data_IF_827054736174
#
_entry.id   IF_827054736174
#
_cell.length_a   1.000
_cell.length_b   1.000
_cell.length_c   1.000
_cell.angle_alpha   90.00
_cell.angle_beta   90.00
_cell.angle_gamma   90.00
#
_symmetry.space_group_name_H-M   'P 1'
#
loop_
_entity.id
_entity.type
_entity.pdbx_description
1 polymer ?
#
# COMPACT_ATOMS: atom_id res chain seq x y z
N UNK A 1 -9.47 -22.51 -1.33
CA UNK A 1 -9.64 -21.83 0.08
C UNK A 1 -7.99 -21.37 0.19
N UNK A 2 -7.59 -20.03 0.29
CA UNK A 2 -6.43 -19.66 0.92
C UNK A 2 -6.53 -17.89 0.21
N UNK A 3 -7.01 -17.58 -0.42
CA UNK A 3 -6.72 -16.15 -1.62
C UNK A 3 -7.69 -15.27 -0.74
N UNK A 4 -8.79 -15.61 -0.76
CA UNK A 4 -9.80 -14.36 -0.17
C UNK A 4 -9.92 -13.00 0.62
N UNK A 5 -8.37 -13.27 1.01
CA UNK A 5 -7.91 -11.70 1.86
C UNK A 5 -7.76 -10.78 0.52
N UNK A 6 -7.16 -11.95 -0.92
CA UNK A 6 -6.45 -10.47 -1.51
C UNK A 6 -8.14 -10.09 -2.73
N UNK A 7 -8.91 -10.63 -2.53
CA UNK A 7 -10.29 -10.04 -2.65
C UNK A 7 -10.22 -8.52 -3.22
N UNK A 8 -10.41 -8.11 -4.24
CA UNK A 8 -10.99 -6.80 -4.12
C UNK A 8 -9.73 -5.56 -4.11
N UNK A 9 -8.44 -6.58 -4.03
CA UNK A 9 -7.16 -5.34 -4.81
C UNK A 9 -7.20 -5.48 -6.21
N UNK A 10 -6.90 -4.01 -6.69
CA UNK A 10 -7.28 -4.26 -7.90
C UNK A 10 -5.38 -4.58 -8.16
N UNK A 11 -5.30 -4.76 -9.51
CA UNK A 11 -3.54 -5.08 -10.12
C UNK A 11 -4.09 -6.41 -10.66
N UNK A 12 -2.58 -6.66 -11.41
CA UNK A 12 -2.32 -8.52 -11.21
C UNK A 12 -1.69 -9.44 -10.63
N UNK A 13 -2.22 -10.85 -11.11
CA UNK A 13 -1.72 -11.45 -10.11
C UNK A 13 0.05 -11.96 -10.46
N UNK A 14 1.19 -10.86 -11.24
CA UNK A 14 2.25 -11.01 -11.25
C UNK A 14 2.88 -9.73 -10.66
N UNK A 15 1.74 -8.58 -10.35
CA UNK A 15 2.20 -7.09 -9.40
C UNK A 15 1.65 -7.69 -8.07
N UNK A 16 0.94 -8.57 -7.54
CA UNK A 16 0.24 -9.25 -6.64
C UNK A 16 1.59 -9.95 -6.14
N UNK A 17 2.32 -10.47 -6.47
CA UNK A 17 3.62 -11.37 -6.80
C UNK A 17 4.74 -10.62 -6.30
N UNK A 18 4.65 -9.62 -7.24
CA UNK A 18 6.03 -8.66 -6.56
C UNK A 18 6.11 -8.07 -5.75
N UNK A 19 5.02 -7.77 -5.10
CA UNK A 19 4.71 -6.69 -4.15
C UNK A 19 4.37 -7.63 -3.07
N UNK A 20 4.18 -9.04 -3.00
CA UNK A 20 4.04 -9.85 -1.99
C UNK A 20 2.59 -9.22 -1.01
N UNK A 21 1.27 -8.69 -2.38
CA UNK A 21 0.44 -8.07 -2.31
C UNK A 21 -0.43 -8.99 -1.28
N UNK A 22 -1.53 -8.59 -0.40
CA UNK A 22 -2.33 -8.77 0.75
C UNK A 22 -3.42 -8.33 1.23
N UNK A 23 -4.25 -8.77 2.24
CA UNK A 23 -4.69 -8.17 2.93
C UNK A 23 -4.98 -8.53 4.45
N UNK A 24 -5.32 -7.97 5.25
CA UNK A 24 -5.72 -8.53 6.80
C UNK A 24 -4.37 -9.25 7.35
N UNK A 25 -2.93 -8.50 7.14
CA UNK A 25 -1.78 -9.12 7.61
C UNK A 25 -1.32 -10.63 7.14
N UNK A 26 -2.14 -10.79 5.60
CA UNK A 26 -1.77 -12.17 4.62
C UNK A 26 -0.87 -11.66 3.35
N UNK A 27 0.11 -12.67 3.17
CA UNK A 27 0.69 -12.31 1.87
C UNK A 27 0.31 -13.31 1.02
N UNK A 28 0.07 -13.15 -0.17
CA UNK A 28 0.23 -14.28 -1.64
C UNK A 28 1.14 -14.94 -1.47
N UNK A 29 2.43 -14.43 -0.92
CA UNK A 29 3.46 -15.65 -0.34
C UNK A 29 3.35 -16.80 0.03
N UNK A 30 2.57 -16.85 0.92
CA UNK A 30 2.27 -17.71 2.12
C UNK A 30 2.00 -19.03 1.17
N UNK A 31 0.89 -18.68 0.01
CA UNK A 31 0.45 -19.63 -0.97
C UNK A 31 1.09 -20.08 -1.90
N UNK A 32 2.57 -19.29 -2.30
CA UNK A 32 2.62 -19.86 -3.74
C UNK A 32 3.62 -21.06 -3.26
N UNK A 33 4.06 -21.63 -4.04
CA UNK A 33 5.25 -22.91 -4.19
C UNK A 33 6.28 -22.58 -5.01
N UNK A 34 6.15 -21.55 -6.05
CA UNK A 34 6.97 -21.52 -6.96
C UNK A 34 6.77 -20.40 -7.69
N UNK A 35 7.37 -19.42 -8.57
CA UNK A 35 7.69 -18.60 -9.69
C UNK A 35 8.79 -18.89 -10.39
N UNK A 36 7.60 -18.70 -11.97
CA UNK A 36 8.55 -18.69 -13.00
C UNK A 36 8.64 -17.22 -13.64
N UNK A 37 9.71 -17.29 -13.73
CA UNK A 37 10.31 -15.49 -14.17
C UNK A 37 10.74 -15.72 -15.67
N UNK A 38 10.80 -14.82 -16.37
CA UNK A 38 11.39 -14.63 -18.12
C UNK A 38 12.64 -13.56 -17.49
N UNK A 39 14.20 -13.57 -17.84
CA UNK A 39 14.92 -12.42 -17.48
C UNK A 39 14.87 -11.79 -19.10
N UNK A 40 16.25 -10.50 -18.89
CA UNK A 40 16.31 -9.99 -20.24
C UNK A 40 16.73 -10.78 -21.89
N UNK A 41 17.26 -11.72 -21.12
CA UNK A 41 18.16 -12.39 -22.47
C UNK A 41 16.88 -13.81 -23.11
N UNK A 42 15.36 -13.77 -21.99
CA UNK A 42 14.38 -15.13 -22.79
C UNK A 42 14.50 -15.73 -22.05
N UNK A 43 15.62 -16.46 -20.72
CA UNK A 43 15.51 -17.38 -20.47
C UNK A 43 14.83 -17.19 -19.24
N UNK A 44 13.88 -18.42 -18.72
CA UNK A 44 12.97 -18.98 -17.97
C UNK A 44 13.91 -19.26 -17.03
N UNK A 45 13.65 -18.84 -15.39
CA UNK A 45 14.56 -19.10 -14.31
C UNK A 45 12.88 -19.67 -13.37
N UNK A 46 12.90 -20.48 -12.62
CA UNK A 46 12.36 -20.61 -11.25
C UNK A 46 12.32 -21.04 -10.17
N UNK A 47 11.90 -20.05 -9.22
CA UNK A 47 12.35 -19.56 -7.92
C UNK A 47 10.94 -20.20 -6.85
N UNK A 48 11.94 -21.21 -5.99
CA UNK A 48 11.42 -21.66 -5.07
C UNK A 48 10.75 -20.92 -4.02
N UNK A 49 9.40 -20.95 -3.12
CA UNK A 49 9.10 -20.00 -2.13
C UNK A 49 9.83 -19.27 -1.27
N UNK A 50 11.00 -20.19 -0.76
CA UNK A 50 11.86 -19.61 -0.02
C UNK A 50 12.64 -18.49 -1.12
N UNK A 51 13.34 -18.95 -2.10
CA UNK A 51 13.90 -17.97 -3.01
C UNK A 51 13.42 -16.31 -3.25
N UNK A 52 12.23 -16.58 -3.14
CA UNK A 52 11.55 -15.53 -3.55
C UNK A 52 11.29 -14.50 -2.35
N UNK A 53 12.25 -14.81 -1.52
CA UNK A 53 12.35 -13.65 -0.24
C UNK A 53 10.73 -13.10 0.11
N UNK A 54 9.49 -13.44 0.13
CA UNK A 54 9.20 -12.63 0.50
C UNK A 54 8.61 -11.79 2.24
N UNK A 55 8.24 -10.79 2.03
CA UNK A 55 8.64 -9.99 3.19
C UNK A 55 6.70 -9.30 3.00
N UNK A 56 6.74 -7.82 4.19
CA UNK A 56 6.01 -7.22 4.06
C UNK A 56 6.03 -6.18 2.81
N UNK A 57 5.50 -6.11 1.66
CA UNK A 57 5.39 -5.55 0.76
C UNK A 57 6.55 -5.75 0.22
N UNK A 58 7.31 -6.61 -0.34
CA UNK A 58 8.94 -7.23 -0.51
C UNK A 58 8.37 -8.43 -1.61
N UNK A 59 9.33 -8.68 -2.11
CA UNK A 59 10.00 -9.70 -2.77
C UNK A 59 11.44 -9.80 -3.41
N UNK A 60 11.78 -10.42 -3.72
CA UNK A 60 13.56 -10.74 -4.28
C UNK A 60 13.09 -10.28 -5.98
N UNK A 61 11.98 -10.10 -6.17
CA UNK A 61 12.03 -9.38 -8.12
C UNK A 61 11.80 -8.14 -7.65
N UNK A 62 11.62 -7.85 -6.78
CA UNK A 62 11.90 -5.93 -6.90
C UNK A 62 12.98 -5.49 -7.02
N UNK A 63 14.23 -6.54 -7.09
CA UNK A 63 15.58 -6.29 -6.91
C UNK A 63 16.50 -7.00 -8.41
N UNK A 64 15.59 -7.39 -9.59
CA UNK A 64 15.60 -8.33 -10.78
C UNK A 64 14.77 -8.03 -11.71
N UNK A 65 15.87 -7.60 -12.06
CA UNK A 65 15.27 -7.11 -14.11
C UNK A 65 14.94 -8.14 -14.80
N UNK A 66 13.92 -9.02 -14.03
CA UNK A 66 13.18 -9.45 -14.43
C UNK A 66 11.25 -9.66 -14.57
N UNK A 67 10.98 -10.59 -15.58
CA UNK A 67 9.31 -10.61 -16.14
C UNK A 67 8.30 -12.04 -15.16
N UNK A 68 7.76 -11.60 -14.27
CA UNK A 68 7.17 -12.54 -13.51
C UNK A 68 6.21 -12.79 -14.72
N UNK A 69 6.27 -14.35 -14.65
CA UNK A 69 5.40 -14.86 -16.12
C UNK A 69 4.56 -16.19 -15.75
N UNK A 70 4.33 -16.83 -14.70
CA UNK A 70 3.63 -18.00 -13.58
C UNK A 70 4.04 -18.02 -12.36
N UNK A 71 3.14 -18.65 -11.68
CA UNK A 71 3.50 -18.99 -10.21
C UNK A 71 2.23 -20.53 -10.03
N UNK A 72 2.82 -21.36 -8.90
CA UNK A 72 2.21 -22.21 -8.60
C UNK A 72 1.75 -22.08 -7.44
N UNK A 73 0.39 -22.33 -6.97
CA UNK A 73 -0.19 -21.99 -6.07
C UNK A 73 -0.69 -23.36 -4.89
N UNK A 74 -0.74 -23.35 -3.77
CA UNK A 74 -1.08 -24.34 -2.90
C UNK A 74 -2.52 -23.61 -2.60
N UNK A 75 -3.42 -24.37 -2.74
CA UNK A 75 -4.95 -24.01 -2.12
C UNK A 75 -5.30 -25.24 -1.62
N UNK A 76 -6.25 -24.97 -0.44
CA UNK A 76 -6.54 -26.45 0.56
C UNK A 76 -8.10 -26.40 0.24
N UNK A 77 -8.42 -27.52 -0.27
CA UNK A 77 -10.18 -28.24 0.03
C UNK A 77 -11.07 -26.96 0.64
N UNK A 78 -11.72 -26.51 0.41
CA UNK A 78 -13.09 -25.79 1.58
C UNK A 78 -14.61 -25.53 0.48
N UNK A 79 -15.71 -25.91 1.46
CA UNK A 79 -17.04 -25.59 1.24
C UNK A 79 -17.09 -24.47 0.21
N UNK A 80 -17.66 -24.41 -1.16
CA UNK A 80 -17.54 -23.57 -1.93
C UNK A 80 -18.47 -22.42 -1.09
N UNK A 81 -19.98 -22.69 -0.55
CA UNK A 81 -20.65 -21.88 0.00
C UNK A 81 -19.49 -21.13 1.05
N UNK A 82 -19.06 -21.42 1.97
CA UNK A 82 -18.24 -21.17 2.78
C UNK A 82 -17.54 -19.77 2.34
N UNK A 83 -16.62 -20.56 1.17
CA UNK A 83 -15.21 -19.51 0.18
C UNK A 83 -16.13 -18.20 -0.36
N UNK A 84 -17.42 -18.39 -0.86
CA UNK A 84 -18.03 -16.93 -1.39
C UNK A 84 -18.93 -16.31 -0.29
N UNK A 85 -18.95 -16.92 1.15
CA UNK A 85 -19.31 -15.89 2.30
C UNK A 85 -18.36 -15.20 2.69
N UNK A 86 -17.08 -15.76 2.78
CA UNK A 86 -15.82 -14.94 3.19
C UNK A 86 -15.55 -13.61 2.44
N UNK A 87 -15.60 -14.44 0.99
CA UNK A 87 -15.03 -13.38 0.27
C UNK A 87 -16.27 -11.90 -0.18
N UNK A 88 -17.49 -12.23 0.34
CA UNK A 88 -18.65 -11.14 -0.24
C UNK A 88 -18.21 -10.32 1.20
N UNK A 89 -17.95 -11.21 2.47
CA UNK A 89 -17.55 -10.05 3.83
C UNK A 89 -16.58 -9.52 3.92
N UNK A 90 -15.51 -9.58 3.07
CA UNK A 90 -14.52 -8.96 2.88
C UNK A 90 -14.57 -8.06 1.75
N UNK A 91 -15.47 -8.43 0.67
CA UNK A 91 -15.97 -7.21 -0.16
C UNK A 91 -16.65 -5.83 0.39
N UNK A 92 -17.58 -7.03 1.34
CA UNK A 92 -18.36 -5.51 2.08
C UNK A 92 -17.56 -4.48 3.23
N UNK A 93 -16.62 -5.61 4.06
CA UNK A 93 -15.76 -4.79 4.81
C UNK A 93 -14.96 -3.11 4.24
N UNK A 94 -14.19 -4.00 2.99
CA UNK A 94 -13.49 -3.15 2.06
C UNK A 94 -14.38 -1.88 1.49
N UNK A 95 -15.71 -2.08 0.91
CA UNK A 95 -16.31 -0.70 0.72
C UNK A 95 -16.58 -0.04 1.96
N UNK A 96 -16.63 -0.56 3.13
CA UNK A 96 -17.33 0.43 4.41
C UNK A 96 -15.77 1.03 4.34
N UNK A 97 -14.87 0.29 4.82
CA UNK A 97 -13.58 1.50 5.01
C UNK A 97 -12.78 2.10 3.83
N UNK A 98 -12.49 1.47 2.99
CA UNK A 98 -12.17 2.34 1.50
C UNK A 98 -12.47 3.57 0.87
N UNK A 99 -12.01 4.53 0.45
CA UNK A 99 -12.78 5.45 -0.50
C UNK A 99 -12.31 5.33 -1.75
N UNK A 100 -13.50 4.34 -2.06
CA UNK A 100 -13.59 3.57 -3.74
C UNK A 100 -14.24 4.61 -4.51
N UNK A 101 -14.72 5.89 -4.16
CA UNK A 101 -15.75 6.33 -5.21
C UNK A 101 -14.64 7.41 -5.52
N UNK A 102 -13.51 8.08 -5.06
CA UNK A 102 -12.49 8.98 -5.17
C UNK A 102 -11.43 8.60 -5.81
N UNK A 103 -10.90 8.92 -6.85
CA UNK A 103 -9.03 8.56 -7.45
C UNK A 103 -8.12 8.83 -5.64
N UNK A 104 -7.63 7.56 -5.61
CA UNK A 104 -6.62 8.16 -4.44
C UNK A 104 -5.24 6.99 -5.33
N UNK A 105 -4.24 6.79 -4.42
CA UNK A 105 -3.08 5.75 -4.49
C UNK A 105 -3.21 4.70 -3.50
N UNK A 106 -4.42 4.40 -2.73
CA UNK A 106 -3.87 3.10 -1.83
C UNK A 106 -4.20 3.86 -0.34
N UNK A 107 -3.93 3.25 0.79
CA UNK A 107 -2.70 3.64 2.14
C UNK A 107 -0.94 4.56 0.96
N UNK A 108 -0.94 5.50 2.16
CA UNK A 108 -0.27 6.59 1.80
C UNK A 108 0.68 6.07 2.59
N UNK A 109 0.95 5.95 4.14
CA UNK A 109 1.74 5.33 4.62
C UNK A 109 2.05 4.22 5.18
N UNK A 110 3.43 3.64 5.48
CA UNK A 110 3.33 2.00 5.50
C UNK A 110 2.88 1.43 6.81
N UNK A 111 2.29 0.75 7.01
CA UNK A 111 1.71 0.06 8.09
C UNK A 111 2.67 -0.79 8.91
N UNK A 112 3.39 -0.19 9.73
CA UNK A 112 4.70 -1.04 10.05
C UNK A 112 4.25 -1.41 11.63
N UNK A 113 4.26 -2.49 11.61
CA UNK A 113 3.43 -3.72 12.65
C UNK A 113 4.37 -2.94 14.04
N UNK A 114 5.34 -2.45 13.81
CA UNK A 114 6.34 -2.00 15.73
C UNK A 114 5.51 -0.16 16.10
N UNK A 115 5.09 0.73 14.70
CA UNK A 115 4.64 1.13 15.82
C UNK A 115 2.88 0.50 16.10
N UNK A 116 1.89 -0.64 16.16
CA UNK A 116 0.92 -1.07 16.86
C UNK A 116 0.95 -0.89 17.89
N UNK A 117 1.89 -1.16 19.06
CA UNK A 117 1.59 -1.39 20.03
C UNK A 117 1.01 -0.03 21.35
N UNK A 118 1.90 0.62 20.64
CA UNK A 118 2.62 2.48 21.08
C UNK A 118 1.11 3.19 20.96
N UNK A 119 0.75 3.33 19.04
CA UNK A 119 0.42 4.14 18.45
C UNK A 119 -1.19 3.83 17.82
N UNK A 120 -1.16 2.13 17.54
CA UNK A 120 -1.99 1.78 16.81
C UNK A 120 -1.16 2.07 15.03
N UNK A 121 -2.19 1.45 13.81
CA UNK A 121 -1.88 1.57 12.53
C UNK A 121 -1.81 3.25 12.02
N UNK A 122 -1.15 3.51 10.86
CA UNK A 122 -1.29 4.99 10.74
C UNK A 122 -2.55 5.43 10.24
N UNK A 123 -3.85 4.91 9.70
CA UNK A 123 -4.48 5.87 9.90
C UNK A 123 -5.48 6.39 10.94
N UNK A 124 -5.28 5.26 12.49
CA UNK A 124 -5.56 6.47 13.51
C UNK A 124 -4.99 7.20 13.91
N UNK A 125 -3.69 6.85 13.90
CA UNK A 125 -2.80 8.13 14.26
C UNK A 125 -2.74 9.41 13.39
N UNK A 126 -3.29 9.12 12.33
CA UNK A 126 -3.71 10.32 11.61
C UNK A 126 -5.03 10.85 12.39
N UNK A 127 -5.84 9.79 12.35
CA UNK A 127 -7.46 10.71 12.66
C UNK A 127 -6.95 11.16 14.29
N UNK A 128 -6.71 11.14 14.86
CA UNK A 128 -6.13 11.19 16.59
C UNK A 128 -5.42 11.89 16.45
N UNK A 129 -4.66 12.92 15.28
CA UNK A 129 -4.44 13.90 15.20
C UNK A 129 -4.74 14.94 14.44
N UNK A 130 -6.30 14.41 14.48
CA UNK A 130 -7.41 15.54 13.89
C UNK A 130 -7.71 16.04 12.46
N UNK A 131 -6.48 15.25 11.60
CA UNK A 131 -6.51 15.27 10.22
C UNK A 131 -7.00 14.62 9.36
N UNK A 132 -8.19 13.93 9.87
CA UNK A 132 -9.17 13.26 9.02
C UNK A 132 -10.04 14.69 8.35
N UNK A 133 -10.10 14.54 6.73
CA UNK A 133 -11.12 15.45 6.28
C UNK A 133 -10.19 16.47 5.97
N UNK A 134 -8.80 17.04 6.36
CA UNK A 134 -8.03 18.06 6.20
C UNK A 134 -8.17 18.29 4.43
N UNK A 135 -7.74 19.40 3.76
CA UNK A 135 -7.84 19.72 2.66
C UNK A 135 -6.73 20.65 2.30
N UNK A 136 -6.49 20.17 1.45
CA UNK A 136 -5.23 21.37 0.31
C UNK A 136 -5.60 21.24 -1.21
N UNK A 137 -6.27 22.04 -1.37
CA UNK A 137 -6.81 22.46 -3.08
C UNK A 137 -7.60 21.14 -2.87
N UNK A 138 -7.81 20.46 -3.97
CA UNK A 138 -8.68 19.59 -4.40
C UNK A 138 -8.12 18.09 -3.47
N UNK A 139 -7.55 17.98 -3.11
CA UNK A 139 -6.79 17.09 -2.25
C UNK A 139 -7.39 16.98 -0.61
N UNK A 140 -7.85 15.72 -0.69
CA UNK A 140 -8.66 15.46 0.95
C UNK A 140 -7.75 14.45 2.03
N UNK A 141 -7.39 14.22 3.09
CA UNK A 141 -7.34 13.19 3.71
C UNK A 141 -8.82 12.54 3.82
N UNK A 142 -9.27 11.31 3.63
CA UNK A 142 -10.17 10.42 3.36
C UNK A 142 -10.74 11.04 4.60
N UNK A 143 -12.25 11.07 5.04
CA UNK A 143 -13.36 11.15 6.11
C UNK A 143 -13.45 9.36 6.28
N UNK A 144 -13.56 8.64 5.59
CA UNK A 144 -13.74 7.09 5.73
C UNK A 144 -12.26 6.22 6.27
N UNK A 145 -11.44 6.66 5.98
CA UNK A 145 -9.87 5.97 6.14
C UNK A 145 -8.46 7.23 6.11
N UNK A 146 -7.80 7.80 6.99
CA UNK A 146 -7.19 8.87 7.13
C UNK A 146 -5.87 8.16 6.90
N UNK A 147 -5.61 7.25 6.24
CA UNK A 147 -3.95 6.43 5.81
C UNK A 147 -4.08 6.79 3.69
N UNK A 148 -5.39 7.42 3.83
CA UNK A 148 -5.88 7.79 2.11
C UNK A 148 -6.02 9.29 2.11
N UNK A 149 -5.78 9.39 0.83
CA UNK A 149 -5.31 11.22 0.33
C UNK A 149 -6.13 10.38 -1.10
N UNK A 150 -7.35 11.45 -1.21
CA UNK A 150 -8.65 11.55 -2.15
C UNK A 150 -8.21 12.74 -2.79
N UNK A 151 -8.36 12.43 -4.14
CA UNK A 151 -8.99 13.60 -5.31
C UNK A 151 -10.04 14.18 -5.65
N UNK A 152 -10.76 14.89 -5.27
CA UNK A 152 -11.98 15.43 -5.02
C UNK A 152 -12.49 16.27 -6.14
N UNK A 153 -11.50 15.95 -7.25
CA UNK A 153 -11.53 17.39 -8.26
C UNK A 153 -10.03 17.08 -9.28
N UNK A 154 -9.77 18.70 -9.09
CA UNK A 154 -7.86 18.59 -9.73
C UNK A 154 -7.24 19.10 -8.95
N UNK A 155 -6.86 18.03 -8.43
CA UNK A 155 -5.69 18.24 -7.00
C UNK A 155 -4.51 18.11 -7.94
N UNK A 156 -3.44 19.07 -7.07
CA UNK A 156 -2.39 19.06 -7.87
C UNK A 156 -1.35 17.57 -7.33
N UNK A 157 -0.09 17.64 -7.29
CA UNK A 157 1.10 16.60 -6.95
C UNK A 157 1.29 17.44 -5.59
N UNK A 158 1.38 18.49 -5.86
CA UNK A 158 1.69 19.54 -4.58
C UNK A 158 0.57 19.53 -3.56
N UNK A 159 -0.44 19.46 -3.90
CA UNK A 159 -1.53 19.52 -2.73
C UNK A 159 -1.58 18.32 -1.81
N UNK A 160 -1.25 16.86 -2.91
CA UNK A 160 -1.26 15.67 -2.15
C UNK A 160 0.20 15.68 -1.05
N UNK A 161 1.18 16.28 -1.85
CA UNK A 161 2.48 16.45 -1.32
C UNK A 161 2.76 16.97 0.02
N UNK A 162 1.55 18.52 0.45
CA UNK A 162 1.23 19.10 1.66
C UNK A 162 0.72 18.65 2.60
N UNK A 163 -0.19 17.67 2.26
CA UNK A 163 -0.90 16.51 3.13
C UNK A 163 -0.08 15.70 3.43
N UNK A 164 0.74 15.25 2.94
CA UNK A 164 1.64 13.62 3.06
C UNK A 164 2.76 14.57 4.74
N UNK A 165 3.50 15.50 3.94
CA UNK A 165 3.83 16.45 4.95
C UNK A 165 3.49 16.99 6.39
N UNK A 166 1.59 17.60 5.89
CA UNK A 166 0.82 18.09 7.45
C UNK A 166 0.73 16.76 8.34
N UNK A 167 0.28 15.42 7.45
CA UNK A 167 0.10 14.41 8.30
C UNK A 167 1.21 13.64 9.42
N UNK A 168 2.80 13.97 8.61
CA UNK A 168 4.08 13.63 9.12
C UNK A 168 4.43 14.39 10.34
N UNK A 169 4.11 15.48 9.78
CA UNK A 169 4.66 16.66 11.21
C UNK A 169 3.46 16.45 12.73
N UNK A 170 2.42 16.76 11.76
CA UNK A 170 1.59 16.28 13.09
C UNK A 170 1.53 15.01 13.70
N UNK A 171 1.73 13.84 13.46
CA UNK A 171 1.74 12.72 14.19
C UNK A 171 3.55 13.06 14.85
N UNK A 172 4.31 13.17 13.89
CA UNK A 172 5.78 13.09 15.09
C UNK A 172 5.00 14.24 16.25
N UNK A 173 4.71 15.21 16.24
CA UNK A 173 4.61 16.37 17.45
C UNK A 173 3.95 15.62 18.35
N UNK A 174 2.84 14.60 17.88
CA UNK A 174 2.15 14.24 19.07
C UNK A 174 2.50 12.67 19.46
N UNK A 175 3.55 12.12 19.04
CA UNK A 175 3.71 10.48 19.13
C UNK A 175 5.33 10.90 19.41
N UNK A 176 5.97 11.18 18.46
CA UNK A 176 7.58 11.28 18.11
C UNK A 176 7.71 10.37 17.41
N UNK A 177 6.49 9.80 16.74
CA UNK A 177 7.03 8.41 15.84
C UNK A 177 7.12 8.93 14.09
N UNK A 178 7.71 9.14 13.25
CA UNK A 178 7.80 9.55 11.82
C UNK A 178 7.27 8.77 10.95
N UNK A 179 6.09 8.96 10.32
CA UNK A 179 5.57 8.08 9.25
C UNK A 179 6.37 7.83 8.29
N UNK A 180 6.54 6.66 7.33
CA UNK A 180 7.36 6.50 6.25
C UNK A 180 5.74 6.35 4.54
N UNK A 181 6.37 7.40 3.82
CA UNK A 181 5.29 7.12 2.79
C UNK A 181 5.86 5.98 2.45
N UNK A 182 4.38 4.72 1.73
CA UNK A 182 4.73 3.66 0.83
C UNK A 182 4.04 4.01 -0.69
N UNK A 183 3.35 5.49 -0.65
CA UNK A 183 3.18 6.12 -1.76
C UNK A 183 4.17 6.78 -2.60
N UNK A 184 5.20 6.85 -3.90
CA UNK A 184 6.03 7.26 -4.99
C UNK A 184 5.89 8.41 -5.38
N UNK A 185 6.56 9.42 -5.34
CA UNK A 185 6.61 10.44 -6.09
C UNK A 185 7.33 9.91 -7.50
N UNK A 186 6.57 10.56 -9.07
CA UNK A 186 7.18 10.12 -10.02
C UNK A 186 7.36 11.75 -10.30
N UNK A 187 8.57 12.34 -10.89
CA UNK A 187 8.64 13.47 -11.05
C UNK A 187 8.37 13.19 -12.61
N UNK A 188 8.28 14.88 -13.52
CA UNK A 188 8.58 14.68 -14.57
C UNK A 188 9.52 14.34 -15.69
N UNK A 189 10.49 13.80 -14.86
CA UNK A 189 11.74 12.79 -16.09
C UNK A 189 11.61 11.62 -15.75
N UNK A 190 10.06 10.84 -15.12
CA UNK A 190 10.16 9.56 -14.43
C UNK A 190 11.27 9.13 -13.38
N UNK A 191 11.88 9.86 -12.56
CA UNK A 191 12.43 9.87 -11.49
C UNK A 191 11.77 9.31 -10.27
N UNK A 192 11.85 8.29 -9.91
CA UNK A 192 10.65 7.86 -8.27
C UNK A 192 11.73 8.15 -7.28
N UNK A 193 11.26 8.46 -6.54
CA UNK A 193 10.95 9.14 -5.13
C UNK A 193 9.92 8.79 -3.98
N UNK A 194 10.68 8.50 -2.90
CA UNK A 194 9.84 8.03 -1.48
C UNK A 194 8.66 9.67 -1.44
N UNK A 195 7.53 9.59 -1.63
CA UNK A 195 6.94 10.88 -1.70
C UNK A 195 6.86 12.05 -0.49
N UNK A 196 7.43 10.89 0.74
CA UNK A 196 7.75 11.76 2.16
C UNK A 196 9.03 12.47 2.02
N UNK A 197 10.07 12.24 1.35
CA UNK A 197 11.33 13.32 1.21
C UNK A 197 10.85 14.13 0.23
N UNK A 198 10.19 13.70 -0.99
CA UNK A 198 9.50 15.33 -1.69
C UNK A 198 8.77 15.96 -1.01
N UNK A 199 8.11 15.28 0.05
CA UNK A 199 7.62 16.63 1.05
C UNK A 199 7.65 17.22 1.97
N UNK A 200 8.64 16.44 2.46
CA UNK A 200 9.96 16.99 3.02
C UNK A 200 10.59 18.21 2.93
N UNK A 201 11.10 18.07 1.44
CA UNK A 201 12.12 19.05 1.07
C UNK A 201 10.82 20.02 0.49
N UNK A 202 10.20 19.97 -0.35
CA UNK A 202 9.32 21.07 -0.55
C UNK A 202 8.65 22.15 0.68
N UNK A 203 7.93 21.03 1.65
CA UNK A 203 7.04 21.91 2.53
C UNK A 203 7.91 21.95 4.42
N UNK A 204 9.22 21.43 4.81
CA UNK A 204 9.99 21.81 5.88
C UNK A 204 9.99 22.72 6.15
N UNK A 205 11.05 23.35 5.37
CA UNK A 205 12.04 24.84 5.05
C UNK A 205 10.57 25.63 5.58
N UNK A 206 9.71 25.50 4.81
CA UNK A 206 8.33 26.79 5.14
C UNK A 206 7.75 27.12 6.06
N UNK A 207 7.85 26.08 7.13
CA UNK A 207 7.07 26.68 8.09
C UNK A 207 7.80 26.20 9.69
N UNK A 208 9.41 26.66 9.41
CA UNK A 208 10.21 26.75 10.27
C UNK A 208 10.38 28.22 9.97
N UNK A 209 10.15 29.33 9.97
CA UNK A 209 9.65 30.55 9.77
C UNK A 209 9.02 31.13 10.27
#
# INVERSE_FOLDING_TARGET
>A
SGLEHICGIPGTLGGLIYMNGGSQRKGIGSHILNVTTIDSSGRLKIYSNSECEFGYRSSIFQSKNEIIVSCQLELVPKEPKKIKHEILSILRSRRLKFPNKLPNCGSVFVSDPAMYADYGPPGKVIEDAGLKGMKKGNAAISQTHANFIVNEGKATADDVLYLIYLARKSVQENTGYQLRAEAIFIDKNGTQSPAHLIAEKLWGNILTM
#
